data_IF_694581854096
#
_entry.id   IF_694581854096
#
_cell.length_a   1.000
_cell.length_b   1.000
_cell.length_c   1.000
_cell.angle_alpha   90.00
_cell.angle_beta   90.00
_cell.angle_gamma   90.00
#
_symmetry.space_group_name_H-M   'P 1'
#
loop_
_entity.id
_entity.type
_entity.pdbx_description
1 polymer ?
#
# COMPACT_ATOMS: atom_id res chain seq x y z
N UNK A 1 -55.25 10.35 -2.27
CA UNK A 1 -56.30 11.29 -1.28
C UNK A 1 -56.11 11.60 -0.30
N UNK A 2 -55.19 12.91 0.31
CA UNK A 2 -54.66 12.91 1.58
C UNK A 2 -55.76 13.27 2.79
N UNK A 3 -56.05 13.30 3.69
CA UNK A 3 -56.92 13.14 4.73
C UNK A 3 -55.81 14.71 5.54
N UNK A 4 -57.09 15.46 5.85
CA UNK A 4 -56.79 16.64 6.59
C UNK A 4 -56.70 16.71 8.47
N UNK A 5 -55.64 16.87 8.87
CA UNK A 5 -55.41 16.70 10.37
C UNK A 5 -54.02 15.84 10.69
N UNK A 6 -53.30 15.84 10.07
CA UNK A 6 -51.65 15.15 9.86
C UNK A 6 -50.63 15.45 9.61
N UNK A 7 -49.98 15.88 10.95
CA UNK A 7 -48.36 16.87 10.62
C UNK A 7 -47.59 15.91 10.20
N UNK A 8 -46.94 16.46 8.92
CA UNK A 8 -45.74 15.56 8.13
C UNK A 8 -44.46 15.28 9.60
N UNK A 9 -44.09 14.56 9.53
CA UNK A 9 -42.73 13.77 10.24
C UNK A 9 -41.75 14.68 10.32
N UNK A 10 -40.98 16.16 10.49
CA UNK A 10 -40.06 17.08 10.54
C UNK A 10 -38.88 16.49 9.90
N UNK A 11 -38.59 17.15 8.58
CA UNK A 11 -37.13 16.96 7.94
C UNK A 11 -35.81 16.63 9.22
N UNK A 12 -35.41 15.96 8.74
CA UNK A 12 -33.98 15.23 9.27
C UNK A 12 -33.28 16.05 8.02
N UNK A 13 -32.52 17.21 8.10
CA UNK A 13 -31.73 17.57 6.98
C UNK A 13 -30.18 16.73 7.05
N UNK A 14 -30.23 15.65 5.83
CA UNK A 14 -29.23 14.61 5.62
C UNK A 14 -27.92 16.09 4.89
N UNK A 15 -26.79 15.61 5.34
CA UNK A 15 -25.97 16.55 4.31
C UNK A 15 -26.27 16.56 3.09
N UNK A 16 -26.23 17.44 2.05
CA UNK A 16 -26.26 17.76 0.76
C UNK A 16 -25.57 16.71 -0.18
N UNK A 17 -25.95 15.34 -0.73
CA UNK A 17 -25.48 14.83 -1.71
C UNK A 17 -24.95 15.43 -2.83
N UNK A 18 -24.83 16.49 -2.97
CA UNK A 18 -23.98 17.61 -3.93
C UNK A 18 -22.42 18.03 -3.91
N UNK A 19 -21.97 17.64 -2.44
CA UNK A 19 -20.64 18.00 -1.87
C UNK A 19 -20.10 16.87 -2.54
N UNK A 20 -20.48 15.28 -2.62
CA UNK A 20 -18.79 14.77 -2.72
C UNK A 20 -18.52 14.67 -4.01
N UNK A 21 -19.28 14.81 -5.41
CA UNK A 21 -18.32 15.22 -6.57
C UNK A 21 -17.29 16.13 -6.75
N UNK A 22 -17.63 17.20 -5.85
CA UNK A 22 -16.70 18.67 -5.84
C UNK A 22 -15.32 17.90 -4.94
N UNK A 23 -15.28 17.03 -3.81
CA UNK A 23 -14.51 16.41 -3.16
C UNK A 23 -13.52 15.37 -4.08
N UNK A 24 -14.40 14.78 -4.89
CA UNK A 24 -13.39 14.18 -6.18
C UNK A 24 -12.84 14.47 -7.28
N UNK A 25 -13.31 15.45 -7.65
CA UNK A 25 -13.45 16.34 -8.94
C UNK A 25 -12.10 17.16 -8.65
N UNK A 26 -11.55 17.74 -7.83
CA UNK A 26 -10.05 18.26 -7.72
C UNK A 26 -8.96 17.49 -7.38
N UNK A 27 -9.51 16.57 -7.04
CA UNK A 27 -8.37 15.39 -6.58
C UNK A 27 -6.94 15.13 -8.06
N UNK A 28 -7.87 14.99 -8.79
CA UNK A 28 -7.15 14.07 -10.07
C UNK A 28 -6.24 14.96 -11.10
N UNK A 29 -6.60 16.50 -11.38
CA UNK A 29 -5.79 17.36 -11.57
C UNK A 29 -4.82 18.41 -12.17
N UNK A 30 -4.45 18.59 -10.89
CA UNK A 30 -3.68 19.58 -10.18
C UNK A 30 -1.94 19.61 -9.69
N UNK A 31 -2.30 17.94 -9.38
CA UNK A 31 -0.76 18.00 -8.31
C UNK A 31 0.21 16.99 -8.86
N UNK A 32 0.31 16.47 -10.41
CA UNK A 32 1.12 16.41 -11.35
C UNK A 32 2.11 17.30 -11.79
N UNK A 33 1.56 18.57 -11.86
CA UNK A 33 2.84 19.59 -12.28
C UNK A 33 3.46 20.42 -11.48
N UNK A 34 4.16 20.16 -10.59
CA UNK A 34 5.02 21.02 -9.73
C UNK A 34 6.04 20.18 -8.85
N UNK A 35 7.73 20.89 -9.38
CA UNK A 35 8.66 20.44 -8.29
C UNK A 35 9.04 19.07 -8.15
N UNK A 36 9.94 18.41 -8.75
CA UNK A 36 10.93 17.96 -8.86
C UNK A 36 12.28 18.44 -8.29
N UNK A 37 12.58 19.00 -7.33
CA UNK A 37 13.99 19.09 -6.71
C UNK A 37 13.97 19.59 -5.57
N UNK A 38 15.18 18.41 -5.10
CA UNK A 38 15.64 18.55 -3.57
C UNK A 38 14.94 17.32 -2.99
N UNK A 39 16.02 16.15 -2.03
CA UNK A 39 15.31 14.84 -2.47
C UNK A 39 15.21 14.83 -0.79
N UNK A 40 16.05 15.59 0.32
CA UNK A 40 15.83 15.42 1.82
C UNK A 40 15.04 15.82 2.51
N UNK A 41 14.38 17.15 2.27
CA UNK A 41 13.34 17.69 3.57
C UNK A 41 12.30 17.39 3.32
N UNK A 42 11.37 16.83 1.74
CA UNK A 42 10.31 16.56 1.61
C UNK A 42 9.11 15.23 2.32
N UNK A 43 10.03 14.18 2.72
CA UNK A 43 9.34 13.19 3.62
C UNK A 43 8.42 13.85 5.16
N UNK A 44 8.36 14.98 5.26
CA UNK A 44 7.96 15.07 6.67
C UNK A 44 6.45 15.65 5.90
N UNK A 45 6.23 16.14 4.81
CA UNK A 45 4.68 16.73 4.43
C UNK A 45 3.42 15.91 3.76
N UNK A 46 4.32 14.51 3.68
CA UNK A 46 3.38 13.53 3.35
C UNK A 46 2.59 12.27 4.43
N UNK A 47 3.42 12.84 5.36
CA UNK A 47 3.37 11.02 6.60
C UNK A 47 3.85 10.32 6.08
N UNK A 48 5.21 10.33 5.40
CA UNK A 48 5.56 7.92 4.89
C UNK A 48 6.29 8.34 7.13
N UNK A 49 5.63 7.81 6.85
CA UNK A 49 5.47 6.99 8.53
C UNK A 49 7.10 6.24 8.10
N UNK A 50 8.24 6.81 9.00
CA UNK A 50 8.77 5.81 8.68
C UNK A 50 9.38 5.21 9.09
N UNK A 51 8.09 3.96 9.86
CA UNK A 51 7.38 2.77 9.42
C UNK A 51 7.89 2.05 8.53
N UNK A 52 7.63 2.48 7.47
CA UNK A 52 7.59 2.08 6.03
C UNK A 52 8.78 2.14 5.30
N UNK A 53 9.80 2.52 5.92
CA UNK A 53 11.34 2.04 5.58
C UNK A 53 11.56 0.80 5.56
N UNK A 54 10.44 0.01 6.74
CA UNK A 54 11.10 -1.67 6.82
C UNK A 54 10.73 -2.55 6.16
N UNK A 55 11.38 -3.57 5.73
CA UNK A 55 10.78 -4.61 5.19
C UNK A 55 9.33 -5.02 4.28
N UNK A 56 9.31 -4.53 2.98
CA UNK A 56 8.39 -4.95 2.68
C UNK A 56 6.77 -5.68 2.17
N UNK A 57 7.69 -6.94 2.77
CA UNK A 57 6.85 -8.15 2.80
C UNK A 57 6.12 -7.92 4.48
N UNK A 58 7.02 -7.46 5.58
CA UNK A 58 5.91 -7.36 6.61
C UNK A 58 5.11 -6.15 6.38
N UNK A 59 5.72 -5.22 6.13
CA UNK A 59 4.32 -4.07 5.82
C UNK A 59 3.38 -5.07 5.14
N UNK A 60 3.12 -5.61 4.45
CA UNK A 60 2.30 -6.71 3.64
C UNK A 60 1.36 -7.60 4.62
N UNK A 61 2.05 -8.05 5.05
CA UNK A 61 1.64 -8.88 6.65
C UNK A 61 0.93 -8.20 7.18
N UNK A 62 1.21 -7.11 7.51
CA UNK A 62 0.34 -6.48 8.92
C UNK A 62 -0.72 -5.68 7.97
N UNK A 63 -1.06 -5.57 6.78
CA UNK A 63 -2.28 -4.71 6.08
C UNK A 63 -2.73 -6.26 5.69
N UNK A 64 -2.87 -7.48 5.77
CA UNK A 64 -3.36 -8.42 5.64
C UNK A 64 -3.93 -8.76 6.76
N UNK A 65 -2.85 -9.04 8.07
CA UNK A 65 -3.77 -9.02 9.39
C UNK A 65 -4.81 -8.12 9.19
N UNK A 66 -4.82 -6.76 8.91
CA UNK A 66 -5.51 -5.47 9.83
C UNK A 66 -6.69 -5.97 8.57
N UNK A 67 -6.45 -6.72 7.79
CA UNK A 67 -7.86 -6.85 6.96
C UNK A 67 -8.85 -8.10 7.25
N UNK A 68 -8.05 -8.99 8.02
CA UNK A 68 -8.48 -10.07 8.37
C UNK A 68 -8.96 -9.95 9.95
N UNK A 69 -8.29 -9.25 10.70
CA UNK A 69 -8.82 -8.80 11.85
C UNK A 69 -10.40 -7.81 12.01
N UNK A 70 -10.57 -6.72 11.09
CA UNK A 70 -11.82 -5.79 11.35
C UNK A 70 -12.59 -6.22 10.09
N UNK A 71 -13.97 -6.66 10.77
CA UNK A 71 -14.98 -6.75 9.80
C UNK A 71 -15.25 -5.72 9.06
N UNK A 72 -15.16 -6.83 7.56
CA UNK A 72 -15.60 -5.56 6.62
C UNK A 72 -14.57 -4.66 6.21
N UNK A 73 -13.47 -4.73 6.68
CA UNK A 73 -12.33 -4.18 6.09
C UNK A 73 -11.70 -4.59 4.35
N UNK A 74 -12.17 -3.50 3.94
CA UNK A 74 -11.72 -3.24 2.45
C UNK A 74 -10.12 -3.18 1.99
N UNK A 75 -10.06 -2.80 0.88
CA UNK A 75 -8.42 -2.29 1.02
C UNK A 75 -8.71 -0.58 0.52
N UNK A 76 -9.84 -0.01 0.51
CA UNK A 76 -9.85 0.97 0.48
C UNK A 76 -10.11 1.97 1.87
N UNK A 77 -10.58 1.03 2.60
CA UNK A 77 -10.64 1.11 4.43
C UNK A 77 -9.03 1.28 5.14
N UNK A 78 -8.44 0.09 4.81
CA UNK A 78 -7.22 0.25 5.00
C UNK A 78 -5.95 1.65 4.40
N UNK A 79 -6.41 1.71 2.94
CA UNK A 79 -5.75 2.55 2.16
C UNK A 79 -5.91 3.81 2.94
N UNK A 80 -6.85 4.10 3.33
CA UNK A 80 -7.85 5.55 3.94
C UNK A 80 -7.11 5.31 5.71
N UNK A 81 -7.16 4.39 6.43
CA UNK A 81 -6.95 4.56 7.73
C UNK A 81 -5.11 4.27 8.20
N UNK A 82 -4.14 3.99 6.56
CA UNK A 82 -3.39 4.00 6.65
C UNK A 82 -2.86 5.35 6.04
N UNK A 83 -3.32 6.27 5.64
CA UNK A 83 -3.00 7.61 4.53
C UNK A 83 -2.15 7.13 3.39
N UNK A 84 -2.75 5.94 2.60
CA UNK A 84 -2.00 5.73 1.56
C UNK A 84 -2.85 5.26 -0.13
N UNK A 85 -2.92 5.60 -0.83
CA UNK A 85 -3.67 5.41 -1.99
C UNK A 85 -4.33 3.31 -2.15
N UNK A 86 -5.36 3.25 -2.34
CA UNK A 86 -5.88 1.68 -2.60
C UNK A 86 -5.04 0.99 -3.56
N UNK A 87 -4.32 1.49 -4.81
CA UNK A 87 -3.08 0.84 -5.46
C UNK A 87 -2.29 0.90 -4.42
N UNK A 88 -1.33 1.16 -3.59
CA UNK A 88 -0.51 1.41 -2.86
C UNK A 88 -0.63 0.05 -1.66
N UNK A 89 -2.17 0.02 -0.94
CA UNK A 89 -2.15 -1.36 -0.77
C UNK A 89 -2.28 -2.45 -1.55
N UNK A 90 -2.82 -2.34 -2.50
CA UNK A 90 -3.02 -3.65 -3.60
C UNK A 90 -1.13 -4.03 -3.81
N UNK A 91 -0.50 -3.34 -3.96
CA UNK A 91 0.58 -3.70 -4.64
C UNK A 91 1.46 -4.07 -3.46
N UNK A 92 1.14 -3.60 -1.97
CA UNK A 92 2.09 -4.67 -1.16
C UNK A 92 1.34 -6.02 -1.40
N UNK A 93 -0.61 -6.33 -0.97
CA UNK A 93 -0.54 -7.51 -0.90
C UNK A 93 -0.05 -8.18 -1.89
N UNK A 94 -0.19 -7.77 -3.11
CA UNK A 94 0.70 -8.64 -4.08
C UNK A 94 2.35 -9.07 -3.39
N UNK A 95 3.00 -8.66 -2.73
CA UNK A 95 4.17 -9.21 -2.12
C UNK A 95 3.79 -10.62 -1.59
N UNK A 96 2.56 -11.06 -1.04
CA UNK A 96 2.07 -11.72 -0.58
C UNK A 96 2.20 -13.17 -1.28
N UNK A 97 2.64 -12.81 -2.66
CA UNK A 97 2.08 -13.76 -3.73
C UNK A 97 3.38 -14.28 -4.02
N UNK A 98 4.61 -14.02 -3.41
CA UNK A 98 5.92 -14.61 -3.64
C UNK A 98 5.97 -16.39 -2.76
N UNK A 99 6.90 -16.69 -3.70
CA UNK A 99 6.78 -18.17 -3.21
C UNK A 99 7.35 -17.95 -1.81
N UNK A 100 6.73 -19.00 -0.68
CA UNK A 100 6.95 -18.99 0.86
C UNK A 100 8.17 -18.93 1.24
N UNK A 101 9.29 -19.46 0.74
CA UNK A 101 11.18 -19.95 1.02
C UNK A 101 11.40 -18.64 0.75
N UNK A 102 11.02 -17.64 -0.36
CA UNK A 102 11.58 -16.50 -0.75
C UNK A 102 10.76 -15.40 0.69
N UNK A 103 9.16 -15.55 0.82
CA UNK A 103 8.66 -14.74 2.03
C UNK A 103 9.41 -15.02 3.64
N UNK A 104 9.98 -16.20 3.86
CA UNK A 104 10.51 -16.78 4.64
C UNK A 104 12.10 -16.03 5.05
N UNK A 105 12.52 -16.42 4.06
CA UNK A 105 13.64 -15.96 3.78
C UNK A 105 14.54 -13.77 4.34
N UNK A 106 12.96 -13.61 3.38
CA UNK A 106 12.79 -12.24 3.57
C UNK A 106 12.77 -11.53 5.03
N UNK A 107 12.02 -12.27 5.57
CA UNK A 107 11.45 -12.29 7.13
C UNK A 107 12.25 -13.06 8.40
N UNK A 108 13.00 -13.63 7.63
CA UNK A 108 14.29 -13.83 8.77
C UNK A 108 15.13 -12.85 9.45
N UNK A 109 15.72 -12.62 10.48
CA UNK A 109 15.91 -11.89 10.99
C UNK A 109 17.51 -11.89 10.74
N UNK A 110 17.95 -13.61 10.47
CA UNK A 110 19.49 -13.41 10.12
C UNK A 110 19.61 -13.26 8.66
N UNK A 111 18.69 -13.10 8.15
CA UNK A 111 19.27 -13.05 6.82
C UNK A 111 18.54 -11.04 6.60
N UNK A 112 18.61 -10.34 7.22
CA UNK A 112 18.39 -8.88 7.48
C UNK A 112 19.79 -8.01 6.75
N UNK A 113 20.66 -8.69 6.77
CA UNK A 113 22.08 -8.05 6.38
C UNK A 113 22.09 -7.91 5.05
N UNK A 114 21.64 -9.45 4.36
CA UNK A 114 21.87 -9.95 3.05
C UNK A 114 20.84 -9.62 2.23
N UNK A 115 19.64 -9.09 2.78
CA UNK A 115 17.87 -8.73 1.95
C UNK A 115 18.13 -6.74 2.43
N UNK A 116 19.03 -6.29 3.01
CA UNK A 116 19.12 -4.75 2.74
C UNK A 116 18.90 -3.97 1.78
N UNK A 117 19.77 -4.60 0.96
CA UNK A 117 19.63 -3.89 -0.56
C UNK A 117 17.93 -4.43 -1.26
N UNK A 118 17.68 -5.27 -0.63
CA UNK A 118 16.07 -5.57 -1.82
C UNK A 118 15.37 -4.58 -1.56
N UNK A 119 14.66 -3.86 -2.36
CA UNK A 119 13.88 -2.71 -2.37
C UNK A 119 11.96 -3.35 -3.06
N UNK A 120 11.14 -3.11 -2.84
CA UNK A 120 10.41 -3.06 -2.46
C UNK A 120 9.92 -3.72 -4.47
N UNK A 121 10.33 -2.65 -4.93
CA UNK A 121 10.36 -2.60 -6.44
C UNK A 121 11.32 -4.16 -6.88
N UNK A 122 11.91 -4.06 -6.43
CA UNK A 122 12.72 -5.67 -6.64
C UNK A 122 11.67 -6.87 -6.48
N UNK A 123 11.44 -6.51 -5.42
CA UNK A 123 10.24 -7.82 -5.21
C UNK A 123 9.22 -7.65 -6.27
N UNK A 124 8.36 -6.81 -6.69
CA UNK A 124 7.75 -6.52 -7.80
C UNK A 124 8.09 -6.96 -8.90
N UNK A 125 9.32 -7.07 -9.26
CA UNK A 125 9.86 -7.63 -10.66
C UNK A 125 9.90 -9.14 -10.47
N UNK A 126 10.39 -9.92 -9.67
CA UNK A 126 10.18 -11.12 -9.24
C UNK A 126 8.30 -11.31 -9.52
N UNK A 127 7.53 -10.94 -8.85
CA UNK A 127 6.41 -11.28 -9.31
C UNK A 127 6.01 -11.25 -11.07
N UNK A 128 6.96 -10.71 -11.82
CA UNK A 128 6.65 -11.34 -13.21
C UNK A 128 7.73 -12.16 -13.71
N UNK A 129 8.00 -12.60 -12.76
CA UNK A 129 8.96 -14.44 -13.52
C UNK A 129 7.63 -15.43 -14.04
N UNK A 130 7.75 -16.18 -15.23
CA UNK A 130 6.55 -16.74 -15.41
C UNK A 130 6.13 -18.13 -14.47
N UNK A 131 7.58 -18.52 -13.79
CA UNK A 131 7.28 -19.52 -12.72
C UNK A 131 7.86 -19.46 -11.71
N UNK A 132 7.69 -20.11 -10.15
CA UNK A 132 7.79 -19.64 -9.08
C UNK A 132 9.71 -20.55 -8.83
N UNK A 133 9.95 -21.24 -9.86
CA UNK A 133 11.35 -21.43 -9.80
C UNK A 133 11.98 -20.23 -10.69
N UNK A 134 11.62 -19.65 -11.26
CA UNK A 134 12.47 -18.43 -12.02
C UNK A 134 12.11 -17.17 -11.34
N UNK A 135 11.28 -16.92 -10.54
CA UNK A 135 11.60 -16.00 -9.23
C UNK A 135 12.09 -16.87 -8.04
N UNK A 136 12.70 -17.91 -8.12
CA UNK A 136 13.43 -17.96 -6.87
C UNK A 136 15.03 -17.87 -7.42
N UNK A 137 15.01 -18.29 -8.42
CA UNK A 137 16.17 -18.18 -9.48
C UNK A 137 16.78 -16.85 -9.37
N UNK A 138 15.95 -16.06 -9.46
CA UNK A 138 16.15 -14.65 -10.00
C UNK A 138 16.36 -13.83 -8.29
N UNK A 139 15.85 -14.12 -7.36
CA UNK A 139 15.63 -13.59 -6.21
C UNK A 139 16.85 -13.98 -5.40
N UNK A 140 17.69 -15.18 -5.78
CA UNK A 140 18.86 -15.35 -4.93
C UNK A 140 20.25 -15.06 -5.78
N UNK A 141 20.13 -14.79 -6.97
CA UNK A 141 20.96 -14.19 -8.06
C UNK A 141 20.98 -12.85 -7.66
N UNK A 142 19.96 -12.13 -7.37
CA UNK A 142 19.61 -10.62 -7.27
C UNK A 142 20.58 -10.57 -5.89
N UNK A 143 20.01 -11.24 -4.53
CA UNK A 143 20.85 -11.47 -3.39
C UNK A 143 22.32 -11.53 -3.51
N UNK A 144 23.17 -12.57 -4.50
CA UNK A 144 24.07 -12.35 -4.45
C UNK A 144 24.97 -11.23 -5.41
N UNK A 145 24.42 -10.68 -6.41
CA UNK A 145 24.91 -9.45 -6.82
C UNK A 145 24.68 -8.04 -5.83
N UNK A 146 24.24 -8.05 -4.80
CA UNK A 146 23.65 -7.23 -4.27
C UNK A 146 24.66 -7.23 -2.51
N UNK A 147 25.17 -8.03 -2.75
CA UNK A 147 26.27 -8.91 -1.70
C UNK A 147 27.55 -8.36 -2.23
N UNK A 148 27.90 -8.92 -3.32
CA UNK A 148 29.39 -9.36 -4.32
C UNK A 148 29.62 -7.45 -4.65
N UNK A 149 28.98 -6.65 -4.51
CA UNK A 149 29.15 -5.03 -5.44
C UNK A 149 29.68 -4.10 -3.75
N UNK A 150 30.32 -5.09 -2.63
CA UNK A 150 30.65 -3.93 -1.40
C UNK A 150 31.97 -4.81 -1.32
N UNK A 151 32.75 -4.86 -2.20
CA UNK A 151 34.14 -5.58 -2.03
C UNK A 151 34.73 -3.49 -2.39
#
# INVERSE_FOLDING_TARGET
>A
VWLPGQNPPRTISGPDLEDEAELFGVYERRRLKLVFRKPAEKAFKYGVNRRWLRNPVLVAREIAAEMDSTLGATQETVALARGVTRTRVCQYLRLLLLPPDILDFICDPENESKVAKVTEGSLRHLLKEPTPVDARRAFYAMIERANSGSE
#
